data_IF_991380873141
#
_entry.id   IF_991380873141
#
_cell.length_a   1.000
_cell.length_b   1.000
_cell.length_c   1.000
_cell.angle_alpha   90.00
_cell.angle_beta   90.00
_cell.angle_gamma   90.00
#
_symmetry.space_group_name_H-M   'P 1'
#
loop_
_entity.id
_entity.type
_entity.pdbx_description
1 polymer ?
#
# COMPACT_ATOMS: atom_id res chain seq x y z
N UNK A 1 5.47 -15.83 2.05
CA UNK A 1 6.17 -14.67 1.96
C UNK A 1 5.58 -13.70 0.99
N UNK A 2 4.87 -12.44 0.83
CA UNK A 2 4.36 -11.57 0.15
C UNK A 2 5.73 -10.46 -0.04
N UNK A 3 6.06 -9.69 0.27
CA UNK A 3 7.70 -8.81 -0.12
C UNK A 3 8.62 -8.82 1.37
N UNK A 4 9.60 -8.39 0.93
CA UNK A 4 10.35 -7.63 2.34
C UNK A 4 10.32 -6.20 2.47
N UNK A 5 9.63 -5.57 3.35
CA UNK A 5 9.27 -4.33 3.24
C UNK A 5 10.42 -3.51 3.80
N UNK A 6 11.14 -2.63 3.28
CA UNK A 6 12.13 -2.03 4.59
C UNK A 6 11.61 -1.15 5.18
N UNK A 7 10.50 -0.57 5.15
CA UNK A 7 9.96 0.57 5.93
C UNK A 7 9.48 0.42 7.61
N UNK A 8 9.00 -1.03 6.94
CA UNK A 8 8.83 -1.61 8.57
C UNK A 8 9.90 -2.75 9.10
N UNK A 9 11.67 -2.78 8.24
CA UNK A 9 12.03 -3.37 8.53
C UNK A 9 11.99 -4.87 8.81
N UNK A 10 11.22 -5.08 8.35
CA UNK A 10 10.63 -6.98 8.22
C UNK A 10 9.76 -7.47 6.86
N UNK A 11 9.82 -8.63 6.84
CA UNK A 11 8.89 -9.33 5.81
C UNK A 11 7.73 -9.36 6.35
N UNK A 12 6.41 -8.76 5.05
CA UNK A 12 5.48 -9.27 5.18
C UNK A 12 5.28 -10.39 4.48
N UNK A 13 4.47 -10.89 5.00
CA UNK A 13 3.83 -12.48 5.35
C UNK A 13 2.05 -12.52 5.40
N UNK A 14 1.95 -13.86 5.20
CA UNK A 14 0.53 -14.47 5.94
C UNK A 14 0.31 -13.97 7.08
N UNK A 15 1.25 -13.81 8.23
CA UNK A 15 0.90 -13.92 9.53
C UNK A 15 0.57 -12.61 10.19
N UNK A 16 1.70 -11.28 9.37
CA UNK A 16 1.66 -10.14 9.37
C UNK A 16 0.48 -9.22 8.78
N UNK A 17 0.47 -9.70 7.52
CA UNK A 17 -0.41 -9.02 6.19
C UNK A 17 -1.73 -7.96 6.52
N UNK A 18 -2.58 -8.84 7.81
CA UNK A 18 -3.24 -7.86 8.11
C UNK A 18 -3.06 -6.49 8.82
N UNK A 19 -2.16 -7.27 10.22
CA UNK A 19 -1.30 -5.90 10.79
C UNK A 19 -0.34 -4.85 9.40
N UNK A 20 -0.14 -5.16 8.15
CA UNK A 20 0.44 -4.08 7.46
C UNK A 20 -0.46 -3.55 6.44
N UNK A 21 -1.91 -4.11 5.88
CA UNK A 21 -3.06 -3.52 5.60
C UNK A 21 -3.85 -2.01 6.28
N UNK A 22 -3.80 -2.53 7.89
CA UNK A 22 -4.15 -1.55 8.96
C UNK A 22 -3.10 -0.34 8.98
N UNK A 23 -1.82 -0.83 8.83
CA UNK A 23 -0.64 0.21 8.93
C UNK A 23 -1.15 1.37 7.75
N UNK A 24 -1.03 0.82 6.58
CA UNK A 24 -1.77 1.75 5.14
C UNK A 24 -2.54 2.31 5.71
N UNK A 25 -4.01 1.55 6.36
CA UNK A 25 -4.92 2.73 6.16
C UNK A 25 -4.90 4.01 7.09
N UNK A 26 -3.82 3.23 8.35
CA UNK A 26 -4.28 4.30 9.79
C UNK A 26 -3.26 5.68 9.29
N UNK A 27 -2.16 4.90 8.59
CA UNK A 27 -1.21 6.14 7.64
C UNK A 27 -2.12 7.62 6.73
N UNK A 28 -2.71 6.31 6.30
CA UNK A 28 -3.61 7.19 5.06
C UNK A 28 -4.24 8.11 6.16
N UNK A 29 -5.32 7.88 6.55
CA UNK A 29 -6.08 8.80 7.91
C UNK A 29 -5.52 9.82 8.40
N UNK A 30 -3.89 9.71 9.09
CA UNK A 30 -3.20 10.55 9.53
C UNK A 30 -2.73 11.88 9.06
N UNK A 31 -2.17 11.22 7.74
CA UNK A 31 -1.90 11.77 6.36
C UNK A 31 -2.66 12.94 6.09
N UNK A 32 -3.87 12.58 5.54
CA UNK A 32 -5.17 12.96 5.43
C UNK A 32 -5.32 14.28 6.41
N UNK A 33 -5.70 13.87 7.95
CA UNK A 33 -5.97 14.57 8.65
C UNK A 33 -5.36 15.98 8.69
N UNK A 34 -3.64 15.70 8.90
CA UNK A 34 -2.29 16.80 8.70
C UNK A 34 -2.90 17.53 7.35
N UNK A 35 -3.00 17.06 6.29
CA UNK A 35 -3.40 17.87 5.06
C UNK A 35 -4.73 18.66 5.35
N UNK A 36 -5.59 18.20 5.50
CA UNK A 36 -7.32 18.89 6.24
C UNK A 36 -7.04 19.72 7.10
N UNK A 37 -6.00 20.10 8.07
CA UNK A 37 -5.94 21.10 9.33
C UNK A 37 -5.35 21.93 8.75
N UNK A 38 -4.06 21.63 7.72
CA UNK A 38 -3.14 22.52 7.18
C UNK A 38 -3.81 23.05 5.96
N UNK A 39 -4.30 22.66 5.58
CA UNK A 39 -4.45 23.58 3.91
C UNK A 39 -5.22 24.59 4.10
N UNK A 40 -5.54 25.16 5.26
CA UNK A 40 -5.59 27.00 5.54
C UNK A 40 -4.85 27.62 5.60
N UNK A 41 -3.68 27.15 5.75
CA UNK A 41 -2.14 28.00 6.22
C UNK A 41 -1.63 27.67 4.43
N UNK A 42 -1.86 26.89 3.92
CA UNK A 42 -1.68 26.84 2.03
C UNK A 42 -1.81 27.55 1.76
N UNK A 43 -3.76 28.42 2.09
CA UNK A 43 -4.15 28.83 1.45
C UNK A 43 -4.11 30.39 1.89
N UNK A 44 -3.15 30.73 2.67
CA UNK A 44 -3.16 31.86 3.56
C UNK A 44 -1.71 32.33 3.31
N UNK A 45 -0.91 31.68 2.54
CA UNK A 45 0.74 31.72 2.45
C UNK A 45 1.11 32.73 1.99
N UNK A 46 0.62 33.83 0.98
CA UNK A 46 0.75 35.29 1.07
C UNK A 46 0.50 36.13 1.90
N UNK A 47 -0.57 35.87 2.82
CA UNK A 47 -0.89 36.86 3.87
C UNK A 47 0.47 36.71 5.01
N UNK A 48 0.39 34.84 5.57
CA UNK A 48 1.07 34.88 6.89
C UNK A 48 1.79 33.56 6.74
N UNK A 49 3.12 33.94 5.92
CA UNK A 49 3.85 32.78 5.87
C UNK A 49 4.29 31.68 6.48
N UNK A 50 3.31 30.74 7.29
CA UNK A 50 4.08 29.45 8.17
C UNK A 50 5.10 28.31 7.39
N UNK A 51 5.94 28.71 7.03
CA UNK A 51 6.84 27.88 6.10
C UNK A 51 6.75 26.29 6.70
N UNK A 52 6.71 26.59 8.03
CA UNK A 52 6.89 25.52 8.18
C UNK A 52 5.59 24.07 8.08
N UNK A 53 4.57 24.72 8.25
CA UNK A 53 3.08 24.13 8.40
C UNK A 53 2.79 24.11 6.47
N UNK A 54 3.25 24.87 6.00
CA UNK A 54 3.01 24.65 4.33
C UNK A 54 4.23 23.52 4.27
N UNK A 55 5.45 23.11 4.71
CA UNK A 55 6.16 22.12 4.35
C UNK A 55 5.27 20.68 5.03
N UNK A 56 4.80 20.62 5.95
CA UNK A 56 4.38 20.03 6.42
C UNK A 56 2.99 19.34 5.73
N UNK A 57 2.28 20.47 5.14
CA UNK A 57 1.19 20.25 4.23
C UNK A 57 1.66 19.48 2.53
N UNK A 58 2.66 20.12 2.25
CA UNK A 58 3.41 19.38 1.26
C UNK A 58 3.58 18.09 1.46
N UNK A 59 3.88 17.93 2.36
CA UNK A 59 4.83 16.17 2.72
C UNK A 59 3.84 15.36 3.03
N UNK A 60 2.74 15.86 3.39
CA UNK A 60 1.52 15.19 3.74
C UNK A 60 0.54 14.52 2.43
N UNK A 61 0.37 15.56 1.67
CA UNK A 61 0.25 15.40 0.93
C UNK A 61 0.69 14.40 -0.33
N UNK A 62 2.47 14.63 -0.60
CA UNK A 62 2.95 13.47 -1.31
C UNK A 62 2.94 11.72 -0.42
N UNK A 63 2.97 11.70 0.45
CA UNK A 63 2.52 10.24 1.26
C UNK A 63 1.05 10.03 1.34
N UNK A 64 0.41 10.73 0.96
CA UNK A 64 -1.20 10.56 0.76
C UNK A 64 -1.36 10.05 -0.55
N UNK A 65 -0.75 10.19 -1.51
CA UNK A 65 -0.78 10.20 -3.06
C UNK A 65 -0.38 8.87 -3.14
N UNK A 66 0.92 8.38 -2.58
CA UNK A 66 1.62 7.10 -2.21
C UNK A 66 0.98 5.93 -1.69
N UNK A 67 0.26 6.03 -0.58
CA UNK A 67 -0.11 5.66 0.36
C UNK A 67 -1.97 5.04 -0.46
N UNK A 68 -2.35 6.13 -1.03
CA UNK A 68 -3.57 5.59 -2.09
C UNK A 68 -3.29 4.22 -2.87
N UNK A 69 -2.23 5.10 -3.93
CA UNK A 69 -1.44 3.48 -4.77
C UNK A 69 -0.84 2.96 -4.12
N UNK A 70 -0.24 2.25 -3.01
CA UNK A 70 0.30 1.40 -2.90
C UNK A 70 -0.83 0.61 -1.99
N UNK A 71 -1.74 1.44 -0.96
CA UNK A 71 -2.80 0.78 -0.06
C UNK A 71 -3.64 0.20 -1.18
N UNK A 72 -4.29 0.88 -2.30
CA UNK A 72 -5.46 0.74 -3.45
C UNK A 72 -4.72 -0.63 -4.52
N UNK A 73 -3.84 -0.66 -4.47
CA UNK A 73 -2.78 -2.30 -5.07
C UNK A 73 -2.84 -3.29 -3.63
N UNK A 74 -2.81 -3.16 -2.63
CA UNK A 74 -3.53 -4.11 -2.07
C UNK A 74 -4.30 -4.47 -1.30
N UNK A 75 -5.45 -3.66 -1.48
CA UNK A 75 -6.63 -3.42 -1.37
C UNK A 75 -7.35 -4.36 -2.49
N UNK A 76 -7.22 -4.23 -3.84
CA UNK A 76 -7.65 -4.56 -5.03
C UNK A 76 -7.10 -6.18 -4.59
N UNK A 77 -5.86 -6.94 -4.09
CA UNK A 77 -4.96 -8.09 -3.94
C UNK A 77 -5.77 -8.67 -2.73
N UNK A 78 -7.12 -7.82 -2.12
CA UNK A 78 -7.67 -8.83 -0.65
C UNK A 78 -9.03 -9.14 -1.13
N UNK A 79 -9.13 -8.15 -2.09
CA UNK A 79 -10.60 -8.98 -2.79
C UNK A 79 -10.30 -10.00 -3.56
N UNK A 80 -9.58 -9.70 -4.45
CA UNK A 80 -9.13 -10.79 -5.66
C UNK A 80 -8.47 -12.18 -4.87
N UNK A 81 -8.41 -12.31 -3.63
CA UNK A 81 -7.78 -13.36 -2.70
C UNK A 81 -6.69 -14.20 -3.07
N UNK A 82 -5.77 -12.77 -3.44
CA UNK A 82 -4.47 -13.01 -4.08
C UNK A 82 -3.06 -12.84 -3.55
N UNK A 83 -2.16 -13.86 -3.32
CA UNK A 83 -1.01 -13.66 -2.90
C UNK A 83 -0.19 -12.68 -4.26
N UNK A 84 0.80 -12.29 -3.80
CA UNK A 84 1.92 -11.56 -4.72
C UNK A 84 2.43 -12.74 -5.34
N UNK A 85 2.70 -13.77 -4.85
CA UNK A 85 3.13 -15.07 -5.03
C UNK A 85 2.19 -15.88 -6.51
N UNK A 86 0.75 -15.69 -5.66
CA UNK A 86 -0.06 -16.67 -6.80
C UNK A 86 -0.37 -16.24 -7.96
N UNK A 87 0.02 -14.85 -8.70
CA UNK A 87 0.34 -14.45 -10.21
C UNK A 87 1.43 -14.82 -10.94
N UNK A 88 2.34 -15.45 -10.11
CA UNK A 88 3.23 -15.82 -10.92
C UNK A 88 3.42 -17.45 -10.90
N UNK A 89 2.48 -17.83 -10.67
CA UNK A 89 2.47 -19.08 -10.00
C UNK A 89 0.37 -19.44 -10.87
N UNK A 90 0.56 -18.64 -11.77
CA UNK A 90 -0.47 -19.24 -12.89
C UNK A 90 -0.12 -20.88 -13.25
N UNK A 91 -0.46 -22.35 -12.49
CA UNK A 91 0.54 -23.34 -12.54
C UNK A 91 0.74 -23.79 -14.63
N UNK A 92 1.97 -23.99 -14.64
CA UNK A 92 2.43 -25.06 -15.42
C UNK A 92 2.11 -26.43 -15.54
N UNK A 93 1.27 -26.42 -13.98
CA UNK A 93 0.47 -27.88 -13.85
C UNK A 93 -0.28 -28.58 -14.75
N UNK A 94 -0.76 -27.66 -15.47
CA UNK A 94 -1.99 -28.16 -16.53
C UNK A 94 -1.31 -29.01 -17.78
N UNK A 95 0.25 -29.46 -17.93
CA UNK A 95 0.62 -30.28 -18.75
C UNK A 95 1.56 -31.14 -17.76
N UNK A 96 0.56 -32.46 -17.81
CA UNK A 96 0.92 -33.64 -17.36
C UNK A 96 0.22 -34.41 -18.77
N UNK A 97 0.93 -34.82 -19.54
CA UNK A 97 0.86 -36.09 -20.43
C UNK A 97 0.24 -37.29 -19.44
N UNK A 98 -1.02 -37.90 -19.97
CA UNK A 98 -1.54 -38.76 -19.74
C UNK A 98 -0.85 -39.91 -20.09
N UNK A 99 0.54 -40.34 -19.17
CA UNK A 99 0.77 -42.28 -19.74
C UNK A 99 -0.30 -42.98 -18.93
N UNK A 100 -1.11 -43.05 -20.04
CA UNK A 100 -2.13 -44.15 -19.73
C UNK A 100 -1.62 -45.80 -20.01
N UNK A 101 -1.72 -46.16 -18.83
CA UNK A 101 -1.39 -47.74 -18.71
C UNK A 101 -2.02 -48.36 -19.35
N UNK A 102 -0.97 -49.10 -20.18
CA UNK A 102 -1.44 -50.27 -21.01
C UNK A 102 -0.06 -51.43 -20.99
N UNK A 103 -1.06 -52.57 -20.05
CA UNK A 103 -0.48 -54.07 -20.03
C UNK A 103 -1.35 -54.86 -20.92
#
# INVERSE_FOLDING_TARGET
MDHHCPWVNNCVSFTNYKFFILFLGYSLLFCFYIAATSVQYFIKFWSTPKIDVVYLFMVAGIFVFNLLVLGGFHVLRVIYNQSTLGTSLIPQSHYTPREDIHG
#
